data_IF_593870489792
#
_entry.id   IF_593870489792
#
_cell.length_a   1.000
_cell.length_b   1.000
_cell.length_c   1.000
_cell.angle_alpha   90.00
_cell.angle_beta   90.00
_cell.angle_gamma   90.00
#
_symmetry.space_group_name_H-M   'P 1'
#
loop_
_entity.id
_entity.type
_entity.pdbx_description
1 polymer ?
#
# COMPACT_ATOMS: atom_id res chain seq x y z
N UNK A 1 75.74 -25.10 3.73
CA UNK A 1 76.00 -26.35 5.00
C UNK A 1 75.32 -25.78 6.06
N UNK A 2 74.30 -25.91 6.55
CA UNK A 2 73.87 -26.66 7.98
C UNK A 2 74.42 -25.82 9.26
N UNK A 3 73.68 -25.28 10.24
CA UNK A 3 72.75 -25.30 10.79
C UNK A 3 73.19 -25.46 12.04
N UNK A 4 72.43 -24.84 13.25
CA UNK A 4 71.99 -25.14 14.32
C UNK A 4 72.63 -23.96 15.65
N UNK A 5 70.82 -23.23 15.40
CA UNK A 5 70.19 -23.63 16.80
C UNK A 5 70.51 -23.50 18.52
N UNK A 6 70.64 -22.78 19.04
CA UNK A 6 70.54 -22.38 20.70
C UNK A 6 69.11 -21.38 20.88
N UNK A 7 68.07 -22.02 21.66
CA UNK A 7 67.27 -21.31 22.21
C UNK A 7 67.98 -20.94 23.66
N UNK A 8 67.14 -20.10 24.50
CA UNK A 8 67.22 -19.43 25.47
C UNK A 8 66.03 -19.11 26.12
N UNK A 9 65.43 -19.87 27.36
CA UNK A 9 64.44 -19.96 28.13
C UNK A 9 64.31 -18.77 29.17
N UNK A 10 63.36 -18.43 30.00
CA UNK A 10 62.73 -17.16 31.01
C UNK A 10 63.24 -15.49 30.50
N UNK A 11 62.11 -14.70 31.35
CA UNK A 11 61.50 -14.70 32.64
C UNK A 11 60.33 -14.02 32.64
N UNK A 12 59.99 -13.99 33.60
CA UNK A 12 58.53 -13.32 34.09
C UNK A 12 58.75 -12.08 34.29
N UNK A 13 57.89 -11.20 34.20
CA UNK A 13 57.67 -9.60 35.11
C UNK A 13 56.31 -9.41 35.21
N UNK A 14 55.92 -10.04 35.97
CA UNK A 14 54.13 -9.24 36.41
C UNK A 14 54.10 -7.80 36.84
N UNK A 15 53.34 -7.06 36.30
CA UNK A 15 53.02 -5.85 37.08
C UNK A 15 51.33 -5.78 36.78
N UNK A 16 51.30 -5.56 37.83
CA UNK A 16 50.23 -5.24 38.24
C UNK A 16 49.86 -4.10 38.42
N UNK A 17 49.07 -3.13 37.25
CA UNK A 17 48.61 -2.10 37.62
C UNK A 17 47.06 -2.11 37.95
N UNK A 18 47.04 -1.73 39.41
CA UNK A 18 45.71 -1.60 39.92
C UNK A 18 45.10 -0.04 39.52
N UNK A 19 43.98 0.03 38.52
CA UNK A 19 43.81 1.53 38.20
C UNK A 19 42.13 1.08 39.00
N UNK A 20 42.05 2.38 39.80
CA UNK A 20 40.81 2.86 40.14
C UNK A 20 39.57 2.78 39.16
N UNK A 21 37.97 2.26 39.98
CA UNK A 21 36.96 1.99 38.94
C UNK A 21 36.67 3.22 39.67
N UNK A 22 35.78 4.24 38.71
CA UNK A 22 34.79 5.53 39.16
C UNK A 22 33.33 4.70 39.23
N UNK A 23 32.24 6.03 39.94
CA UNK A 23 30.94 5.27 39.29
C UNK A 23 30.34 5.61 38.21
N UNK A 24 30.19 4.21 37.75
CA UNK A 24 29.22 4.30 36.25
C UNK A 24 28.21 4.77 36.95
N UNK A 25 27.26 5.98 36.67
CA UNK A 25 26.34 5.90 36.50
C UNK A 25 25.44 6.47 35.42
N UNK A 26 24.97 5.94 34.74
CA UNK A 26 23.98 6.15 33.27
C UNK A 26 23.17 5.41 33.43
N UNK A 27 22.21 4.91 34.19
CA UNK A 27 20.74 4.52 33.49
C UNK A 27 19.86 5.17 33.04
N UNK A 28 19.59 5.46 31.44
CA UNK A 28 19.10 5.92 31.17
C UNK A 28 18.58 4.87 29.69
N UNK A 29 18.10 4.07 29.61
CA UNK A 29 17.07 3.47 28.89
C UNK A 29 16.73 3.81 27.58
N UNK A 30 16.77 3.79 26.53
CA UNK A 30 16.54 4.80 25.45
C UNK A 30 15.27 4.28 25.35
N UNK A 31 14.10 5.47 26.04
CA UNK A 31 12.55 5.37 25.82
C UNK A 31 12.23 5.79 24.33
N UNK A 32 11.70 4.63 23.26
CA UNK A 32 10.80 5.23 22.28
C UNK A 32 10.08 6.23 22.46
N UNK A 33 10.43 7.61 22.23
CA UNK A 33 8.97 8.67 22.37
C UNK A 33 8.67 8.66 20.88
N UNK A 34 7.67 7.58 20.63
CA UNK A 34 6.56 8.18 20.10
C UNK A 34 5.83 9.54 20.45
N UNK A 35 6.32 10.95 20.11
CA UNK A 35 5.46 11.87 20.01
C UNK A 35 5.39 12.32 19.07
N UNK A 36 4.17 11.28 18.70
CA UNK A 36 3.22 12.53 17.18
C UNK A 36 2.95 13.50 17.70
N UNK A 37 3.55 14.49 18.10
CA UNK A 37 2.79 15.78 17.68
C UNK A 37 2.55 16.38 16.66
N UNK A 38 0.78 16.86 16.50
CA UNK A 38 0.35 17.30 15.45
C UNK A 38 0.75 18.97 15.09
N UNK A 39 0.91 18.72 13.42
CA UNK A 39 1.30 20.45 13.48
C UNK A 39 2.52 21.34 13.12
N UNK A 40 3.76 20.14 12.17
CA UNK A 40 4.94 20.80 12.37
C UNK A 40 5.41 19.92 10.98
N UNK A 41 5.95 20.78 9.65
CA UNK A 41 6.36 20.55 8.63
C UNK A 41 7.68 19.68 9.04
N UNK A 42 7.68 18.65 9.00
CA UNK A 42 8.35 17.26 9.80
C UNK A 42 8.83 16.99 8.39
N UNK A 43 10.02 17.03 7.28
CA UNK A 43 10.54 16.06 6.55
C UNK A 43 10.51 15.06 6.76
N UNK A 44 9.89 14.25 5.67
CA UNK A 44 10.18 12.96 6.37
C UNK A 44 11.55 12.05 5.56
N UNK A 45 11.95 11.77 6.33
CA UNK A 45 13.73 11.42 5.86
C UNK A 45 14.00 10.21 5.44
N UNK A 46 12.80 9.14 5.68
CA UNK A 46 12.91 7.98 5.35
C UNK A 46 12.44 7.44 3.98
N UNK A 47 12.42 6.16 3.05
CA UNK A 47 11.67 5.56 2.69
C UNK A 47 12.17 3.90 3.23
N UNK A 48 10.68 3.37 2.36
CA UNK A 48 10.54 1.86 2.37
C UNK A 48 11.54 1.09 1.20
N UNK A 49 11.49 0.31 1.45
CA UNK A 49 12.85 -0.92 0.41
C UNK A 49 11.30 -1.94 0.01
N UNK A 50 10.40 -1.66 0.26
CA UNK A 50 8.88 -2.83 0.24
C UNK A 50 7.74 -2.46 0.23
N UNK A 51 6.63 -2.66 -0.12
CA UNK A 51 5.72 -2.17 0.45
C UNK A 51 4.91 -2.23 1.38
N UNK A 52 5.64 -3.62 2.24
CA UNK A 52 5.57 -3.63 3.70
C UNK A 52 6.38 -2.84 4.01
N UNK A 53 7.74 -2.27 4.11
CA UNK A 53 8.16 -1.18 4.96
C UNK A 53 8.21 -0.09 4.46
N UNK A 54 7.10 0.20 3.56
CA UNK A 54 6.98 1.61 3.02
C UNK A 54 6.42 2.54 3.76
N UNK A 55 7.88 3.94 4.18
CA UNK A 55 7.35 4.98 5.03
C UNK A 55 5.59 5.26 4.62
N UNK A 56 5.28 5.72 6.12
CA UNK A 56 3.90 6.75 5.44
C UNK A 56 3.82 8.45 5.47
N UNK A 57 3.62 8.56 4.92
CA UNK A 57 3.19 10.34 4.00
C UNK A 57 2.00 10.91 4.32
N UNK A 58 1.70 12.24 4.48
CA UNK A 58 0.21 12.72 4.33
C UNK A 58 0.59 13.57 3.75
N UNK A 59 -1.01 14.39 2.88
CA UNK A 59 -0.73 15.34 1.90
C UNK A 59 -0.21 16.95 2.81
N UNK A 60 0.38 17.62 2.07
CA UNK A 60 0.62 18.19 2.30
C UNK A 60 2.24 18.14 3.52
N UNK A 61 2.83 16.61 3.55
CA UNK A 61 4.22 16.56 4.17
C UNK A 61 4.81 16.67 2.75
N UNK A 62 6.19 16.86 3.06
CA UNK A 62 7.71 16.87 1.96
C UNK A 62 8.32 15.41 2.53
N UNK A 63 8.67 14.79 1.77
CA UNK A 63 9.70 13.91 1.89
C UNK A 63 10.90 14.03 1.21
N UNK A 64 12.08 13.82 1.92
CA UNK A 64 13.22 14.31 1.08
C UNK A 64 14.39 12.97 1.69
N UNK A 65 15.07 12.34 1.21
CA UNK A 65 15.86 11.16 1.25
C UNK A 65 17.46 10.71 0.57
N UNK A 66 18.57 11.05 0.67
CA UNK A 66 19.25 10.55 -0.14
C UNK A 66 19.20 8.75 -0.08
N UNK A 67 19.44 8.48 -1.14
CA UNK A 67 19.36 7.34 -1.90
C UNK A 67 20.38 6.83 -2.90
N UNK A 68 20.11 6.00 -3.77
CA UNK A 68 21.35 4.94 -4.41
C UNK A 68 20.31 4.70 -5.60
N UNK A 69 20.80 5.35 -6.69
CA UNK A 69 20.94 4.51 -8.21
C UNK A 69 20.03 2.91 -7.98
N UNK A 70 18.95 2.40 -9.20
CA UNK A 70 18.66 1.10 -8.67
C UNK A 70 18.07 1.01 -7.17
N UNK A 71 18.08 1.68 -6.03
CA UNK A 71 17.11 1.45 -4.64
C UNK A 71 15.60 1.75 -5.75
N UNK A 72 15.06 0.63 -5.29
CA UNK A 72 13.02 0.92 -5.17
C UNK A 72 12.89 1.83 -3.23
N UNK A 73 12.44 3.08 -3.78
CA UNK A 73 11.84 3.43 -2.70
C UNK A 73 10.31 3.46 -2.53
N UNK A 74 9.89 3.63 -1.71
CA UNK A 74 8.24 3.36 -1.01
C UNK A 74 7.89 3.94 0.10
N UNK A 75 6.47 4.64 -0.41
CA UNK A 75 6.07 5.26 0.48
C UNK A 75 4.34 4.88 0.49
N UNK A 76 3.95 5.24 1.56
CA UNK A 76 2.74 5.24 1.92
C UNK A 76 1.51 6.41 1.93
N UNK A 77 0.45 6.30 1.86
CA UNK A 77 -0.08 7.48 2.18
C UNK A 77 -1.89 7.04 2.05
N UNK A 78 -2.59 7.53 2.66
CA UNK A 78 -4.02 7.08 2.81
C UNK A 78 -5.09 8.13 2.45
N UNK A 79 -6.13 7.27 0.94
CA UNK A 79 -6.55 8.37 0.10
C UNK A 79 -8.08 8.12 0.11
N UNK A 80 -8.87 9.41 0.52
CA UNK A 80 -10.47 9.00 0.57
C UNK A 80 -10.86 9.44 -0.24
N UNK A 81 -12.33 8.76 -0.08
CA UNK A 81 -13.14 8.81 -1.67
C UNK A 81 -13.84 10.85 -1.63
N UNK A 82 -13.76 11.05 -2.72
CA UNK A 82 -13.60 12.37 -3.56
C UNK A 82 -12.42 12.71 -4.10
N UNK A 83 -11.37 12.81 -3.01
CA UNK A 83 -9.93 13.11 -3.40
C UNK A 83 -9.39 12.99 -4.66
N UNK A 84 -8.55 13.53 -5.26
CA UNK A 84 -7.80 13.43 -6.55
C UNK A 84 -5.78 14.07 -6.05
N UNK A 85 -5.29 12.49 -5.60
CA UNK A 85 -4.05 12.79 -5.19
C UNK A 85 -3.32 13.17 -6.67
N UNK A 86 -2.33 14.58 -6.05
CA UNK A 86 -1.38 14.48 -6.77
C UNK A 86 -0.10 14.00 -6.17
N UNK A 87 0.85 13.17 -6.59
CA UNK A 87 2.42 12.85 -6.24
C UNK A 87 2.99 13.67 -7.15
N UNK A 88 4.62 14.58 -6.48
CA UNK A 88 5.54 15.37 -7.30
C UNK A 88 6.46 14.16 -7.06
N UNK A 89 7.24 14.19 -8.04
CA UNK A 89 8.82 13.29 -6.70
C UNK A 89 10.02 14.38 -8.10
N UNK A 90 10.93 14.82 -7.48
CA UNK A 90 11.82 15.21 -7.85
C UNK A 90 13.48 14.65 -7.35
N UNK A 91 14.16 13.92 -7.97
CA UNK A 91 15.01 13.47 -8.25
C UNK A 91 16.43 13.72 -8.72
N UNK A 92 17.21 14.29 -7.58
CA UNK A 92 18.74 14.88 -7.86
C UNK A 92 19.34 13.77 -8.78
N UNK A 93 19.65 14.05 -9.57
CA UNK A 93 20.99 12.71 -10.13
C UNK A 93 22.48 13.34 -9.66
N UNK A 94 23.06 12.46 -9.60
CA UNK A 94 24.61 11.94 -9.25
C UNK A 94 25.58 12.90 -10.30
N UNK A 95 26.67 13.92 -10.18
CA UNK A 95 26.92 14.63 -11.37
C UNK A 95 27.66 13.46 -12.65
N UNK A 96 26.95 14.66 -13.42
CA UNK A 96 27.76 14.16 -14.67
C UNK A 96 28.62 13.29 -15.24
N UNK A 97 30.03 13.54 -14.59
CA UNK A 97 31.31 13.00 -14.48
C UNK A 97 31.28 11.44 -14.02
N UNK A 98 30.12 11.16 -12.90
CA UNK A 98 30.19 10.10 -12.61
C UNK A 98 29.49 9.10 -13.00
N UNK A 99 28.48 9.80 -14.17
CA UNK A 99 27.33 8.82 -14.95
C UNK A 99 28.09 8.69 -16.41
N UNK A 100 27.29 7.59 -17.10
CA UNK A 100 28.11 6.70 -17.91
C UNK A 100 27.05 6.47 -19.07
N UNK A 101 25.89 7.07 -18.75
CA UNK A 101 24.99 7.15 -20.06
C UNK A 101 23.43 7.23 -19.22
N UNK A 102 22.16 7.67 -20.30
CA UNK A 102 20.88 7.84 -20.26
C UNK A 102 20.75 7.04 -18.75
N UNK A 103 19.49 7.92 -17.68
CA UNK A 103 19.15 6.94 -16.88
C UNK A 103 17.28 7.30 -17.03
N UNK A 104 16.74 6.15 -17.02
CA UNK A 104 15.18 6.55 -17.46
C UNK A 104 14.35 5.80 -15.68
N UNK A 105 13.93 6.97 -15.03
CA UNK A 105 13.23 6.85 -13.93
C UNK A 105 11.56 6.87 -14.03
N UNK A 106 11.04 6.05 -12.85
CA UNK A 106 9.61 5.72 -13.15
C UNK A 106 9.19 5.79 -11.32
N UNK A 107 8.08 6.72 -11.66
CA UNK A 107 6.88 6.63 -10.65
C UNK A 107 5.62 5.92 -10.78
N UNK A 108 5.22 5.00 -9.57
CA UNK A 108 4.20 4.17 -9.89
C UNK A 108 3.32 3.94 -8.82
N UNK A 109 2.31 4.47 -8.85
CA UNK A 109 1.19 4.36 -7.23
C UNK A 109 0.29 3.11 -7.42
N UNK A 110 0.31 2.06 -6.26
CA UNK A 110 -0.53 1.30 -6.07
C UNK A 110 -1.25 1.25 -5.26
N UNK A 111 -2.35 0.27 -5.71
CA UNK A 111 -3.51 0.36 -4.51
C UNK A 111 -3.19 -0.17 -2.96
N UNK A 112 -3.93 -1.11 -2.29
CA UNK A 112 -3.86 -1.75 -1.19
C UNK A 112 -3.89 -3.19 -1.15
N UNK A 113 -4.40 -3.63 -2.82
CA UNK A 113 -4.35 -4.99 -3.38
C UNK A 113 -3.18 -5.21 -4.27
N UNK A 114 -2.34 -3.90 -4.65
CA UNK A 114 -0.77 -3.85 -5.31
C UNK A 114 -1.24 -3.52 -6.52
N UNK A 115 -2.79 -3.73 -6.80
CA UNK A 115 -2.46 -3.36 -8.71
C UNK A 115 -2.05 -1.79 -8.63
N UNK A 116 -1.45 -1.76 -9.87
CA UNK A 116 -0.87 -0.53 -10.24
C UNK A 116 -2.51 0.23 -10.42
N UNK A 117 -1.97 2.13 -10.25
CA UNK A 117 -3.28 2.43 -10.95
C UNK A 117 -2.72 3.72 -11.36
N UNK A 118 -3.48 3.82 -13.04
CA UNK A 118 -3.34 4.68 -13.74
C UNK A 118 -3.31 6.10 -13.59
N UNK A 119 -1.95 6.77 -13.05
CA UNK A 119 -1.91 8.09 -13.53
C UNK A 119 -3.03 8.84 -14.88
N UNK A 120 -4.19 9.73 -14.76
CA UNK A 120 -5.11 10.38 -15.02
C UNK A 120 -3.88 11.42 -15.69
N UNK A 121 -2.67 12.10 -15.07
CA UNK A 121 -1.80 13.05 -15.55
C UNK A 121 -0.60 13.16 -15.09
N UNK A 122 0.72 13.65 -16.09
CA UNK A 122 1.74 13.24 -14.99
C UNK A 122 2.71 12.67 -15.84
N UNK A 123 3.66 13.11 -16.13
CA UNK A 123 5.25 12.24 -16.34
C UNK A 123 5.17 11.35 -15.63
N UNK A 124 4.86 9.62 -15.71
CA UNK A 124 5.49 8.75 -15.36
C UNK A 124 6.49 7.70 -15.00
N UNK A 125 7.32 8.56 -16.59
CA UNK A 125 8.37 7.77 -17.02
C UNK A 125 9.21 9.11 -17.61
N UNK A 126 10.45 9.10 -17.21
CA UNK A 126 11.41 10.31 -17.71
C UNK A 126 12.75 9.93 -17.66
N UNK A 127 13.34 9.76 -19.02
CA UNK A 127 14.43 9.54 -19.37
C UNK A 127 15.46 10.38 -19.01
N UNK A 128 16.43 10.74 -18.35
CA UNK A 128 17.59 12.10 -18.02
C UNK A 128 19.03 11.24 -18.96
N UNK A 129 19.07 12.57 -19.79
CA UNK A 129 20.02 12.39 -20.62
C UNK A 129 21.47 12.54 -19.39
N UNK A 130 22.90 12.23 -19.83
CA UNK A 130 24.09 12.78 -18.81
C UNK A 130 24.29 13.87 -18.30
N UNK A 131 23.94 14.66 -19.07
CA UNK A 131 23.96 16.48 -18.83
C UNK A 131 22.88 16.71 -17.89
N UNK A 132 21.98 15.84 -17.11
CA UNK A 132 21.09 16.64 -16.94
C UNK A 132 21.09 16.62 -15.23
N UNK A 133 20.80 17.71 -14.53
CA UNK A 133 20.59 17.44 -13.13
C UNK A 133 19.69 16.77 -12.39
N UNK A 134 18.86 16.83 -12.60
CA UNK A 134 17.50 16.24 -11.75
C UNK A 134 16.24 16.01 -13.52
N UNK A 135 15.61 14.91 -12.49
CA UNK A 135 14.40 14.60 -13.06
C UNK A 135 13.70 14.94 -12.51
N UNK A 136 12.18 15.17 -13.12
CA UNK A 136 10.86 15.36 -12.38
C UNK A 136 9.92 14.71 -12.86
N UNK A 137 8.90 13.80 -11.66
CA UNK A 137 7.93 12.88 -12.37
C UNK A 137 7.23 13.52 -11.60
N UNK A 138 5.63 12.91 -12.55
CA UNK A 138 4.13 13.58 -11.71
C UNK A 138 3.56 12.34 -12.22
N UNK A 139 2.42 12.34 -11.00
CA UNK A 139 1.06 11.29 -11.11
C UNK A 139 -0.06 11.84 -10.69
N UNK A 140 -0.77 12.05 -11.28
CA UNK A 140 -2.27 12.72 -10.73
C UNK A 140 -2.81 12.07 -10.74
N UNK A 141 -3.94 11.02 -9.55
CA UNK A 141 -4.64 9.84 -9.86
C UNK A 141 -5.76 10.27 -10.37
N UNK A 142 -6.90 9.52 -10.88
CA UNK A 142 -8.36 9.55 -10.98
C UNK A 142 -9.07 10.14 -9.54
N UNK A 143 -10.03 10.85 -9.49
CA UNK A 143 -10.89 10.87 -8.68
C UNK A 143 -11.32 9.82 -7.48
N UNK A 144 -10.86 9.27 -6.65
CA UNK A 144 -11.13 8.09 -5.41
C UNK A 144 -13.01 8.38 -5.74
N UNK A 145 -12.85 7.14 -6.45
CA UNK A 145 -14.85 6.91 -5.89
C UNK A 145 -14.49 6.02 -4.66
N UNK A 146 -15.96 6.39 -3.92
CA UNK A 146 -16.87 5.33 -2.78
C UNK A 146 -16.95 4.34 -3.29
N UNK A 147 -17.20 3.85 -4.61
CA UNK A 147 -17.44 2.47 -4.82
C UNK A 147 -17.34 2.48 -6.73
N UNK A 148 -16.92 1.02 -6.96
CA UNK A 148 -16.76 0.35 -8.14
C UNK A 148 -17.21 -0.68 -8.62
N UNK A 149 -17.54 -1.05 -9.90
CA UNK A 149 -18.16 -2.25 -10.44
C UNK A 149 -16.99 -3.22 -10.81
N UNK A 150 -16.90 -4.46 -10.02
CA UNK A 150 -15.92 -5.54 -10.19
C UNK A 150 -14.72 -5.39 -11.11
N UNK A 151 -15.07 -5.12 -11.94
CA UNK A 151 -14.38 -5.17 -13.45
C UNK A 151 -13.92 -3.64 -13.85
N UNK A 152 -14.01 -2.61 -12.38
CA UNK A 152 -14.01 -1.22 -13.06
C UNK A 152 -12.05 -1.36 -12.19
N UNK A 153 -11.46 -0.55 -12.99
CA UNK A 153 -10.02 0.06 -12.50
C UNK A 153 -10.05 1.14 -12.05
N UNK A 154 -11.13 1.78 -11.42
CA UNK A 154 -11.54 2.97 -10.68
C UNK A 154 -10.72 2.99 -9.31
N UNK A 155 -10.11 3.91 -8.71
CA UNK A 155 -9.45 4.26 -7.13
C UNK A 155 -10.59 4.06 -6.22
N UNK A 156 -10.11 3.35 -5.10
CA UNK A 156 -11.27 3.06 -4.34
C UNK A 156 -10.39 3.44 -2.79
N UNK A 157 -10.79 4.02 -1.78
CA UNK A 157 -10.80 4.22 -0.81
C UNK A 157 -9.85 3.07 -0.25
N UNK A 158 -8.37 4.08 0.76
CA UNK A 158 -8.10 3.04 1.25
C UNK A 158 -6.60 3.62 0.95
N UNK A 159 -5.69 2.66 1.75
CA UNK A 159 -3.58 2.99 1.63
C UNK A 159 -3.46 2.63 0.29
N UNK A 160 -2.85 3.76 -0.37
CA UNK A 160 -2.25 3.67 -1.71
C UNK A 160 -0.51 3.46 -1.36
N UNK A 161 0.10 3.23 -2.05
CA UNK A 161 1.73 2.98 -2.28
C UNK A 161 2.30 3.91 -3.78
N UNK A 162 3.27 4.69 -3.22
CA UNK A 162 4.30 5.24 -4.08
C UNK A 162 5.61 4.21 -4.43
N UNK A 163 5.82 4.08 -5.50
CA UNK A 163 7.16 3.13 -6.07
C UNK A 163 7.75 4.28 -6.61
N UNK A 164 9.56 4.52 -6.52
CA UNK A 164 10.05 5.77 -7.44
C UNK A 164 11.34 4.36 -7.56
N UNK A 165 11.63 4.22 -8.83
CA UNK A 165 12.65 3.84 -9.16
C UNK A 165 13.21 3.84 -10.65
N UNK A 166 14.77 3.75 -10.90
CA UNK A 166 15.45 3.38 -12.15
C UNK A 166 14.87 2.22 -12.75
N UNK A 167 14.80 2.21 -13.77
CA UNK A 167 14.52 1.14 -14.60
C UNK A 167 15.36 0.71 -15.92
N UNK A 168 15.75 1.86 -16.04
CA UNK A 168 16.82 1.49 -17.30
C UNK A 168 18.23 2.51 -17.18
N UNK A 169 19.46 1.85 -16.79
CA UNK A 169 20.66 2.79 -16.59
C UNK A 169 21.80 1.79 -16.55
N UNK A 170 23.04 2.51 -17.03
CA UNK A 170 24.34 1.87 -17.48
C UNK A 170 24.65 0.95 -16.07
N UNK A 171 24.96 -0.18 -15.96
CA UNK A 171 25.27 -0.86 -14.75
C UNK A 171 26.06 -0.34 -14.07
N UNK A 172 27.06 0.14 -14.71
CA UNK A 172 28.24 1.05 -13.90
C UNK A 172 27.72 2.16 -12.52
N UNK A 173 26.61 2.55 -13.30
CA UNK A 173 26.08 3.72 -12.36
C UNK A 173 25.19 3.11 -11.63
N UNK A 174 25.37 2.04 -11.19
CA UNK A 174 24.16 1.58 -9.93
C UNK A 174 25.07 1.78 -8.63
N UNK A 175 24.43 2.42 -7.51
CA UNK A 175 25.14 2.65 -6.27
C UNK A 175 25.48 4.21 -6.40
N UNK A 176 25.19 4.79 -7.13
CA UNK A 176 25.60 6.32 -7.01
C UNK A 176 24.68 6.78 -6.15
N UNK A 177 25.13 7.87 -5.84
CA UNK A 177 23.86 8.88 -4.55
C UNK A 177 23.38 9.50 -5.19
N UNK A 178 21.97 9.21 -5.51
CA UNK A 178 21.04 10.81 -5.13
C UNK A 178 20.13 11.01 -4.38
N UNK A 179 19.55 12.00 -4.41
CA UNK A 179 18.57 12.21 -3.71
C UNK A 179 16.99 12.24 -4.30
N UNK A 180 16.17 11.56 -3.59
CA UNK A 180 14.51 12.20 -4.30
C UNK A 180 13.62 12.89 -3.04
N UNK A 181 13.14 13.26 -3.72
CA UNK A 181 12.00 14.66 -2.92
C UNK A 181 10.78 13.82 -3.42
N UNK A 182 9.67 13.94 -2.52
CA UNK A 182 8.35 13.80 -2.54
C UNK A 182 7.68 14.50 -2.04
N UNK A 183 6.49 14.83 -2.62
CA UNK A 183 5.67 15.38 -2.33
C UNK A 183 4.34 14.93 -2.76
N UNK A 184 3.31 15.04 -1.70
CA UNK A 184 1.95 14.22 -2.01
C UNK A 184 0.72 15.91 -1.50
N UNK A 185 -0.02 16.02 -2.61
CA UNK A 185 -0.84 16.57 -2.40
C UNK A 185 -2.55 16.29 -2.87
N UNK A 186 -3.50 16.67 -1.96
CA UNK A 186 -4.55 16.48 -1.91
C UNK A 186 -5.57 17.27 -2.03
N UNK A 187 -6.39 17.12 -3.42
CA UNK A 187 -8.01 17.92 -3.84
C UNK A 187 -8.71 17.29 -3.62
N UNK A 188 -9.56 17.76 -2.74
CA UNK A 188 -11.13 17.25 -3.11
C UNK A 188 -11.77 17.79 -3.90
N UNK A 189 -12.31 16.51 -4.87
CA UNK A 189 -13.69 17.11 -5.71
C UNK A 189 -14.78 17.48 -5.25
N UNK A 190 -15.26 17.65 -6.36
CA UNK A 190 -17.02 18.38 -5.97
C UNK A 190 -17.85 17.08 -6.01
N UNK A 191 -17.50 16.49 -6.84
CA UNK A 191 -18.42 14.90 -7.17
C UNK A 191 -18.61 13.38 -6.69
N UNK A 192 -19.30 13.47 -5.97
CA UNK A 192 -19.64 12.08 -5.43
C UNK A 192 -21.04 12.09 -6.04
N UNK A 193 -21.10 10.89 -7.11
CA UNK A 193 -22.87 10.73 -7.41
C UNK A 193 -23.65 10.62 -6.18
N UNK A 194 -24.34 11.19 -5.97
CA UNK A 194 -25.62 11.42 -4.91
C UNK A 194 -26.02 9.93 -4.94
N UNK A 195 -25.61 9.17 -3.54
CA UNK A 195 -26.38 8.13 -3.14
C UNK A 195 -24.83 6.96 -2.52
N UNK A 196 -23.93 7.39 -2.91
CA UNK A 196 -22.73 5.97 -2.42
C UNK A 196 -21.71 6.45 -0.80
N UNK A 197 -22.28 5.92 -0.45
CA UNK A 197 -21.25 6.27 0.96
C UNK A 197 -20.96 4.54 1.37
N UNK A 198 -19.79 4.29 1.52
CA UNK A 198 -19.36 3.23 2.25
C UNK A 198 -18.99 3.87 3.67
N UNK A 199 -20.08 3.27 4.24
CA UNK A 199 -20.11 3.00 5.78
C UNK A 199 -19.03 2.79 6.50
N UNK A 200 -18.17 2.09 5.95
CA UNK A 200 -16.51 1.37 6.45
C UNK A 200 -15.67 1.08 5.57
N UNK A 201 -14.71 1.15 5.96
CA UNK A 201 -13.63 1.09 4.93
C UNK A 201 -13.30 -0.65 4.57
N UNK A 202 -13.08 -0.41 3.52
CA UNK A 202 -13.19 -1.89 2.74
C UNK A 202 -11.61 -2.50 3.27
N UNK A 203 -10.77 -2.12 3.77
CA UNK A 203 -9.68 -2.65 4.17
C UNK A 203 -9.64 -1.87 5.83
N UNK A 204 -9.59 -2.85 7.41
CA UNK A 204 -9.47 -2.22 8.10
C UNK A 204 -8.11 -1.90 7.83
N UNK A 205 -7.63 -0.65 8.91
CA UNK A 205 -6.52 -0.11 9.48
C UNK A 205 -5.64 -0.42 9.62
N UNK A 206 -4.53 -0.92 8.30
CA UNK A 206 -3.38 -1.97 9.13
C UNK A 206 -2.65 -1.33 10.52
N UNK A 207 -2.59 -1.23 10.91
CA UNK A 207 -1.44 -0.82 12.42
C UNK A 207 -0.40 -1.78 12.15
N UNK A 208 0.19 -1.32 11.20
CA UNK A 208 1.34 -2.05 10.95
C UNK A 208 2.48 -2.28 12.62
N UNK A 209 2.85 -2.76 13.12
CA UNK A 209 3.69 -2.87 14.15
C UNK A 209 3.06 -2.69 15.63
N UNK A 210 1.80 -2.77 15.74
CA UNK A 210 0.85 -2.42 17.21
C UNK A 210 0.73 -4.21 17.73
N UNK A 211 2.25 -4.78 18.31
CA UNK A 211 1.90 -5.91 19.57
C UNK A 211 0.88 -5.73 20.73
N UNK A 212 -0.01 -6.49 20.83
CA UNK A 212 -1.04 -6.37 22.05
C UNK A 212 0.16 -6.73 23.29
N UNK A 213 0.22 -5.87 24.19
CA UNK A 213 1.12 -5.88 25.32
C UNK A 213 0.53 -7.15 26.22
N UNK A 214 0.94 -8.08 26.62
CA UNK A 214 0.65 -9.49 27.14
C UNK A 214 0.71 -8.58 28.60
N UNK A 215 -0.44 -8.00 28.98
CA UNK A 215 -0.68 -7.94 30.70
C UNK A 215 -2.61 -6.95 30.82
N UNK A 216 -2.56 -7.14 29.92
CA UNK A 216 -4.16 -5.99 30.21
C UNK A 216 -5.15 -6.73 30.21
N UNK A 217 -5.53 -6.97 31.53
CA UNK A 217 -7.09 -7.99 31.95
C UNK A 217 -7.81 -7.25 31.33
N UNK A 218 -9.01 -8.41 30.72
CA UNK A 218 -9.92 -7.84 29.78
C UNK A 218 -11.12 -7.97 31.11
N UNK A 219 -11.66 -6.22 31.26
CA UNK A 219 -12.70 -5.91 31.56
C UNK A 219 -13.67 -5.78 30.74
N UNK A 220 -14.62 -6.84 31.28
CA UNK A 220 -15.65 -6.69 30.42
C UNK A 220 -16.91 -5.74 31.09
N UNK A 221 -16.61 -4.64 30.38
CA UNK A 221 -18.21 -4.20 30.74
C UNK A 221 -18.99 -3.50 29.27
N UNK A 222 -20.16 -3.25 29.12
CA UNK A 222 -20.70 -2.70 27.29
C UNK A 222 -21.17 -1.49 27.93
N UNK A 223 -20.18 -1.07 26.70
CA UNK A 223 -21.00 0.34 26.14
C UNK A 223 -21.22 0.25 25.10
N UNK A 224 -22.02 0.16 24.28
CA UNK A 224 -22.82 0.21 22.70
C UNK A 224 -23.82 -0.19 22.67
N UNK A 225 -24.81 0.29 23.22
CA UNK A 225 -26.30 0.33 22.91
C UNK A 225 -26.51 1.07 21.98
N UNK A 226 -27.62 0.70 20.57
CA UNK A 226 -28.01 0.95 19.85
C UNK A 226 -27.77 1.06 18.37
N UNK A 227 -27.25 0.20 18.19
CA UNK A 227 -27.51 -0.20 16.36
C UNK A 227 -26.89 -1.21 15.72
N UNK A 228 -27.87 -2.24 16.68
CA UNK A 228 -27.21 -3.88 16.56
C UNK A 228 -28.90 -4.19 15.34
N UNK A 229 -28.37 -4.52 14.32
CA UNK A 229 -30.00 -5.32 13.29
C UNK A 229 -30.50 -5.87 14.36
N UNK A 230 -32.22 -6.02 15.03
CA UNK A 230 -32.77 -6.79 15.79
C UNK A 230 -32.37 -8.36 15.23
N UNK A 231 -32.40 -9.41 16.03
CA UNK A 231 -31.87 -11.14 15.43
C UNK A 231 -33.60 -10.87 14.54
N UNK A 232 -33.04 -10.55 13.51
CA UNK A 232 -34.30 -11.22 12.80
C UNK A 232 -34.84 -12.87 13.36
N UNK A 233 -36.32 -13.33 13.48
CA UNK A 233 -36.78 -14.37 14.44
C UNK A 233 -36.53 -15.41 13.15
N UNK A 234 -35.36 -16.73 13.29
CA UNK A 234 -34.99 -17.07 12.21
C UNK A 234 -36.08 -18.29 12.37
N UNK A 235 -36.44 -17.81 11.05
CA UNK A 235 -37.40 -19.37 10.39
C UNK A 235 -36.79 -20.36 10.22
N UNK A 236 -37.15 -20.95 11.24
CA UNK A 236 -36.59 -22.39 11.22
C UNK A 236 -37.11 -23.56 9.71
N UNK A 237 -36.66 -23.31 8.71
CA UNK A 237 -37.37 -23.95 7.28
C UNK A 237 -36.46 -24.16 6.38
N UNK A 238 -36.23 -25.09 5.85
CA UNK A 238 -35.41 -25.43 4.53
C UNK A 238 -34.81 -24.38 3.73
N UNK A 239 -36.34 -23.88 3.45
CA UNK A 239 -36.38 -22.49 2.50
C UNK A 239 -36.27 -21.29 2.66
N UNK A 240 -35.18 -20.94 3.76
CA UNK A 240 -35.67 -19.31 4.46
C UNK A 240 -34.16 -18.74 3.02
N UNK A 241 -33.66 -19.38 2.20
CA UNK A 241 -33.05 -18.56 1.52
C UNK A 241 -33.44 -18.67 -0.14
N UNK A 242 -34.63 -18.56 -0.15
CA UNK A 242 -35.29 -17.93 -1.67
C UNK A 242 -34.57 -16.53 -1.71
N UNK A 243 -33.68 -15.90 -1.87
CA UNK A 243 -33.21 -14.89 -2.38
C UNK A 243 -33.84 -14.63 -3.87
N UNK A 244 -34.04 -13.52 -4.18
CA UNK A 244 -34.58 -12.71 -5.69
C UNK A 244 -34.31 -13.82 -6.95
N UNK A 245 -33.08 -14.29 -6.64
CA UNK A 245 -32.60 -15.16 -8.16
C UNK A 245 -33.18 -16.70 -8.22
N UNK A 246 -33.89 -16.78 -7.12
CA UNK A 246 -34.69 -18.40 -7.13
C UNK A 246 -36.26 -17.89 -7.52
N UNK A 247 -36.79 -16.95 -7.04
CA UNK A 247 -37.66 -16.46 -8.15
C UNK A 247 -37.95 -16.32 -9.49
N UNK A 248 -36.93 -15.74 -9.83
CA UNK A 248 -36.14 -15.44 -11.21
C UNK A 248 -36.49 -16.95 -12.20
N UNK A 249 -35.62 -17.89 -11.28
CA UNK A 249 -35.36 -19.09 -12.31
C UNK A 249 -36.55 -19.97 -11.90
N UNK A 250 -37.66 -19.52 -10.94
CA UNK A 250 -38.69 -20.58 -11.27
C UNK A 250 -40.12 -19.66 -11.67
N UNK A 251 -40.22 -18.76 -11.79
CA UNK A 251 -40.99 -17.84 -12.43
C UNK A 251 -40.63 -17.91 -14.52
N UNK A 252 -39.13 -18.52 -14.39
CA UNK A 252 -38.80 -18.51 -15.63
C UNK A 252 -38.65 -20.03 -16.17
N UNK A 253 -38.76 -21.34 -15.20
CA UNK A 253 -39.27 -22.81 -15.59
C UNK A 253 -40.80 -22.65 -15.74
N UNK A 254 -41.44 -22.16 -14.94
CA UNK A 254 -42.85 -21.66 -15.05
C UNK A 254 -43.26 -21.17 -16.90
N UNK A 255 -43.21 -20.25 -17.12
CA UNK A 255 -42.98 -19.79 -18.87
C UNK A 255 -42.52 -20.82 -19.74
N UNK A 256 -41.60 -21.11 -19.63
CA UNK A 256 -40.45 -22.53 -20.22
C UNK A 256 -41.83 -23.28 -20.65
N UNK A 257 -42.11 -23.98 -19.13
CA UNK A 257 -43.44 -24.96 -19.17
C UNK A 257 -44.13 -24.82 -20.09
N UNK A 258 -45.46 -23.19 -19.70
CA UNK A 258 -46.08 -22.77 -20.64
C UNK A 258 -46.42 -23.20 -21.97
N UNK A 259 -44.97 -22.61 -22.43
CA UNK A 259 -44.26 -22.40 -23.64
C UNK A 259 -44.48 -24.03 -24.50
N UNK A 260 -43.96 -24.67 -23.84
CA UNK A 260 -43.85 -25.82 -24.20
C UNK A 260 -45.06 -26.88 -24.11
N UNK A 261 -45.90 -26.43 -23.65
CA UNK A 261 -47.05 -27.17 -23.52
C UNK A 261 -48.31 -26.63 -24.71
N UNK A 262 -48.21 -25.47 -24.60
CA UNK A 262 -48.59 -24.39 -25.87
C UNK A 262 -48.27 -25.05 -27.62
N UNK A 263 -46.96 -24.94 -27.63
CA UNK A 263 -46.19 -24.99 -28.55
C UNK A 263 -46.59 -26.70 -28.84
N UNK A 264 -46.90 -27.52 -28.13
CA UNK A 264 -47.40 -29.10 -28.07
C UNK A 264 -48.53 -28.85 -28.61
N UNK A 265 -49.37 -28.42 -28.03
CA UNK A 265 -50.78 -28.32 -28.47
C UNK A 265 -51.09 -27.21 -29.80
N UNK A 266 -50.66 -26.44 -30.21
CA UNK A 266 -50.35 -26.20 -31.46
C UNK A 266 -50.40 -27.66 -32.55
N UNK A 267 -48.75 -27.86 -32.11
CA UNK A 267 -48.33 -28.80 -33.11
C UNK A 267 -49.28 -30.27 -33.56
N UNK A 268 -49.78 -30.41 -32.09
CA UNK A 268 -50.64 -31.50 -32.53
C UNK A 268 -52.51 -31.43 -33.17
N UNK A 269 -51.88 -31.54 -34.41
CA UNK A 269 -53.22 -31.62 -35.42
C UNK A 269 -54.28 -32.65 -34.92
N UNK A 270 -55.56 -32.23 -34.46
CA UNK A 270 -56.00 -33.55 -34.13
C UNK A 270 -56.37 -34.31 -35.33
N UNK A 271 -56.11 -35.77 -35.57
CA UNK A 271 -56.14 -37.05 -36.47
C UNK A 271 -58.18 -36.99 -36.48
N UNK A 272 -58.77 -36.36 -37.34
CA UNK A 272 -59.86 -36.29 -37.34
C UNK A 272 -59.68 -37.67 -38.55
N UNK A 273 -59.79 -38.33 -37.78
CA UNK A 273 -60.29 -39.98 -39.01
C UNK A 273 -61.70 -39.63 -39.07
N UNK A 274 -62.01 -39.40 -40.61
CA UNK A 274 -63.27 -39.91 -41.05
C UNK A 274 -63.92 -40.94 -41.26
N UNK A 275 -64.59 -41.44 -40.54
CA UNK A 275 -65.76 -42.32 -40.86
C UNK A 275 -66.53 -42.84 -39.61
#
# INVERSE_FOLDING_TARGET
MRARTTAALTAAAAVTVLATAGPALADATPTPSASASAGGDTTVTTAGTSFLTATTIRPGQHAELAASTGDYLYWSFAAAAGQTDHVTVDITLPPAADRHGEATWTVEVFDGLRRRQACAAGAQTVTADTGDQSVALDCTLRQIRSWAEPWSGDPLPGTYYLRVSATDLPEQDLGLAVRAQVRLTAKNGDGQPDGASLKEPLSPAVNAGATVAPDTAVSAAPSAAASAPKPVAQAKGWFASLSTRWLWTAAGGVLAALAGVGGYTLTRHPRRWFS
#
